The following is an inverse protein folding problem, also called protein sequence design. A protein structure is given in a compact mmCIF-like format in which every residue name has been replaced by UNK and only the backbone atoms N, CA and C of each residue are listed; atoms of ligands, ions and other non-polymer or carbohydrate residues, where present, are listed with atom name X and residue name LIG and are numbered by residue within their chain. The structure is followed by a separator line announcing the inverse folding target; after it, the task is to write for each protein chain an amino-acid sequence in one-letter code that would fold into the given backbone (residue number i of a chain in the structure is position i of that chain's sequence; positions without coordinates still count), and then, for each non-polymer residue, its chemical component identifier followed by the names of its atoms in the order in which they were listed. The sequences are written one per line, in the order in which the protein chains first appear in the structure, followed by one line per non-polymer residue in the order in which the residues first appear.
data_IF_035599067064
#
_entry.id   IF_035599067064
#
_cell.length_a   1.000
_cell.length_b   1.000
_cell.length_c   1.000
_cell.angle_alpha   90.00
_cell.angle_beta   90.00
_cell.angle_gamma   90.00
#
_symmetry.space_group_name_H-M   'P 1'
#
loop_
_entity.id
_entity.type
_entity.pdbx_description
1 polymer ?
#
# COMPACT_ATOMS: atom_id res chain seq x y z
N UNK A 1 -4.71 -14.51 12.51
CA UNK A 1 -4.69 -15.19 11.48
C UNK A 1 -4.19 -14.01 10.49
N UNK A 2 -3.00 -14.79 9.78
CA UNK A 2 -2.65 -14.00 8.95
C UNK A 2 -3.19 -14.39 7.85
N UNK A 3 -3.78 -14.04 7.10
CA UNK A 3 -4.72 -14.04 6.15
C UNK A 3 -3.71 -13.89 4.88
N UNK A 4 -2.93 -14.90 4.51
CA UNK A 4 -2.04 -15.41 3.60
C UNK A 4 -2.55 -15.15 2.11
N UNK A 5 -2.17 -14.28 1.72
CA UNK A 5 -2.61 -13.61 -0.09
C UNK A 5 -1.79 -13.79 -1.12
N UNK A 6 -1.79 -15.25 -1.19
CA UNK A 6 -1.49 -16.30 -2.54
C UNK A 6 -1.69 -14.90 -3.65
N UNK A 7 -0.58 -13.98 -3.79
CA UNK A 7 -0.05 -13.39 -4.65
C UNK A 7 1.03 -13.95 -6.04
N UNK A 8 0.67 -14.09 -7.37
CA UNK A 8 1.82 -14.09 -7.77
C UNK A 8 2.05 -13.22 -9.15
N UNK A 9 2.93 -12.78 -9.63
CA UNK A 9 3.12 -11.97 -10.39
C UNK A 9 2.89 -12.98 -11.96
N UNK A 10 2.63 -12.24 -13.09
CA UNK A 10 2.82 -13.33 -14.56
C UNK A 10 4.18 -13.40 -14.80
N UNK A 11 5.37 -13.22 -14.20
CA UNK A 11 6.68 -13.64 -14.74
C UNK A 11 6.83 -15.06 -13.48
N UNK A 12 6.56 -15.23 -12.65
CA UNK A 12 6.46 -16.37 -11.63
C UNK A 12 5.35 -17.61 -11.95
N UNK A 13 4.17 -17.01 -12.32
CA UNK A 13 3.57 -17.77 -13.17
C UNK A 13 4.06 -18.24 -14.24
N UNK A 14 4.49 -17.60 -15.47
CA UNK A 14 5.08 -18.14 -16.91
C UNK A 14 6.50 -19.07 -16.61
N UNK A 15 7.32 -18.74 -15.25
CA UNK A 15 8.45 -19.11 -15.23
C UNK A 15 7.80 -20.38 -14.54
N UNK A 16 7.31 -20.67 -13.65
CA UNK A 16 6.12 -21.53 -12.50
C UNK A 16 5.72 -22.72 -14.16
N UNK A 17 5.38 -22.24 -14.74
CA UNK A 17 4.71 -23.03 -15.83
C UNK A 17 5.34 -23.29 -17.18
N UNK A 18 6.34 -23.64 -17.30
CA UNK A 18 7.95 -24.14 -17.54
C UNK A 18 7.19 -24.19 -19.27
N UNK A 19 6.38 -23.84 -20.01
CA UNK A 19 6.19 -24.37 -21.05
C UNK A 19 5.14 -23.14 -21.77
N UNK A 20 5.52 -23.16 -23.05
CA UNK A 20 5.10 -22.07 -24.07
C UNK A 20 3.66 -22.12 -24.15
N UNK A 21 2.34 -21.81 -23.39
CA UNK A 21 1.16 -21.23 -23.22
C UNK A 21 0.33 -20.32 -23.71
N UNK A 22 -0.49 -20.53 -24.41
CA UNK A 22 -1.31 -19.29 -25.16
C UNK A 22 -1.46 -18.19 -24.27
N UNK A 23 -1.92 -16.70 -24.31
CA UNK A 23 -2.81 -16.46 -22.85
C UNK A 23 -3.85 -16.27 -22.58
N UNK A 24 -4.96 -16.85 -23.70
CA UNK A 24 -5.74 -17.36 -23.69
C UNK A 24 -5.98 -19.00 -22.83
N UNK A 25 -5.24 -19.57 -22.96
CA UNK A 25 -5.13 -21.00 -21.87
C UNK A 25 -4.66 -20.38 -20.52
N UNK A 26 -3.77 -19.32 -20.41
CA UNK A 26 -3.92 -18.78 -18.72
C UNK A 26 -4.82 -18.07 -18.23
N UNK A 27 -5.85 -17.14 -18.92
CA UNK A 27 -7.03 -16.84 -18.50
C UNK A 27 -7.92 -17.80 -18.03
N UNK A 28 -8.17 -18.52 -19.08
CA UNK A 28 -9.56 -19.45 -18.50
C UNK A 28 -8.64 -20.55 -17.18
N UNK A 29 -7.65 -21.06 -17.25
CA UNK A 29 -6.79 -21.55 -16.05
C UNK A 29 -7.21 -20.90 -14.86
N UNK A 30 -6.93 -19.38 -14.66
CA UNK A 30 -6.84 -18.74 -13.67
C UNK A 30 -8.81 -18.56 -13.54
N UNK A 31 -9.35 -18.38 -14.15
CA UNK A 31 -10.87 -18.49 -14.28
C UNK A 31 -11.24 -19.67 -13.39
N UNK A 32 -10.48 -20.61 -13.56
CA UNK A 32 -11.25 -22.03 -13.42
C UNK A 32 -11.03 -22.10 -11.60
N UNK A 33 -9.55 -21.69 -11.66
CA UNK A 33 -8.99 -21.65 -10.42
C UNK A 33 -9.55 -20.22 -9.17
N UNK A 34 -10.74 -19.22 -10.30
CA UNK A 34 -11.56 -18.17 -9.38
C UNK A 34 -10.20 -17.04 -9.12
N UNK A 35 -9.40 -16.84 -9.63
CA UNK A 35 -8.24 -16.05 -9.49
C UNK A 35 -8.71 -15.11 -10.40
N UNK A 36 -8.74 -13.84 -9.81
CA UNK A 36 -9.00 -12.48 -10.28
C UNK A 36 -7.69 -11.89 -10.87
N UNK A 37 -7.12 -10.96 -11.78
CA UNK A 37 -6.41 -9.94 -11.46
C UNK A 37 -6.93 -8.78 -10.77
N UNK A 38 -5.58 -8.22 -9.61
CA UNK A 38 -5.51 -7.30 -9.21
C UNK A 38 -4.81 -6.37 -9.06
N UNK A 39 -5.06 -4.80 -9.56
CA UNK A 39 -4.25 -3.64 -9.11
C UNK A 39 -3.43 -3.20 -8.39
N UNK A 40 -2.52 -3.33 -8.10
CA UNK A 40 -1.87 -3.08 -6.63
C UNK A 40 -2.04 -1.40 -7.20
N UNK A 41 -2.85 -1.13 -5.58
CA UNK A 41 -2.39 0.23 -5.44
C UNK A 41 -1.00 0.83 -5.01
N UNK A 42 -0.17 1.56 -5.48
CA UNK A 42 0.92 2.37 -5.62
C UNK A 42 1.16 2.48 -3.57
N UNK A 43 1.93 1.37 -3.35
CA UNK A 43 2.38 1.45 -2.03
C UNK A 43 3.51 1.93 -2.22
N UNK A 44 4.20 2.74 -1.07
CA UNK A 44 5.48 3.56 -1.12
C UNK A 44 5.98 1.96 -0.12
N UNK A 45 6.99 1.47 -0.87
CA UNK A 45 8.06 0.00 -0.66
C UNK A 45 8.52 0.33 1.11
N UNK A 46 7.68 -0.53 2.56
CA UNK A 46 8.40 -0.17 4.04
C UNK A 46 9.40 -1.08 3.95
N UNK A 47 10.45 -0.65 4.61
CA UNK A 47 11.26 -1.36 5.57
C UNK A 47 10.58 -2.13 6.31
N UNK A 48 11.39 -3.82 6.69
CA UNK A 48 10.93 -4.63 7.53
C UNK A 48 10.97 -3.75 8.94
N UNK A 49 11.49 -2.71 9.42
CA UNK A 49 12.03 -2.24 10.65
C UNK A 49 10.49 -1.23 10.37
N UNK A 50 10.28 -0.68 9.46
CA UNK A 50 8.79 0.24 9.12
C UNK A 50 7.52 -0.41 9.62
N UNK A 51 7.50 -1.15 8.74
CA UNK A 51 6.32 -2.64 9.21
C UNK A 51 6.48 -3.03 10.77
N UNK A 52 7.41 -3.43 11.37
CA UNK A 52 7.35 -3.68 12.56
C UNK A 52 6.57 -2.17 13.46
N UNK A 53 7.91 -1.11 13.70
CA UNK A 53 7.04 0.22 14.45
C UNK A 53 5.85 0.40 13.85
N UNK A 54 5.43 0.19 12.73
CA UNK A 54 4.16 0.88 12.86
C UNK A 54 2.91 -0.11 13.33
N UNK A 55 3.27 -1.65 13.25
CA UNK A 55 2.35 -2.32 13.51
C UNK A 55 2.20 -2.30 15.49
N UNK A 56 3.37 -2.00 15.88
CA UNK A 56 3.46 -1.92 17.43
C UNK A 56 3.15 -0.53 18.05
N UNK A 57 3.06 0.17 17.12
CA UNK A 57 2.41 1.72 17.36
C UNK A 57 0.96 1.74 17.35
N UNK A 58 0.65 0.95 16.29
CA UNK A 58 -0.95 0.56 15.91
C UNK A 58 -1.82 0.06 17.37
N UNK A 59 -1.08 -1.13 17.74
CA UNK A 59 -0.80 -1.96 18.72
C UNK A 59 -1.61 -1.50 19.97
N UNK A 60 -0.35 -0.59 20.40
CA UNK A 60 -0.40 0.21 21.34
C UNK A 60 -1.01 1.19 21.56
N UNK A 61 -2.11 1.73 20.62
CA UNK A 61 -3.06 2.74 20.37
C UNK A 61 -4.90 2.28 19.92
N UNK A 62 -4.75 0.79 19.60
CA UNK A 62 -5.35 0.54 19.44
C UNK A 62 -7.15 0.59 19.84
N UNK A 63 -6.84 1.11 21.34
CA UNK A 63 -8.19 1.45 22.09
C UNK A 63 -8.30 2.66 22.51
N UNK A 64 -7.52 2.88 22.01
CA UNK A 64 -7.81 4.69 22.08
C UNK A 64 -9.22 5.26 21.68
N UNK A 65 -9.62 6.11 22.25
CA UNK A 65 -11.08 6.82 22.17
C UNK A 65 -11.32 8.17 22.05
N UNK A 66 -10.82 8.97 23.10
CA UNK A 66 -10.74 9.70 23.30
C UNK A 66 -9.68 10.74 23.53
N UNK A 67 -8.54 10.21 23.46
CA UNK A 67 -7.14 10.31 23.78
C UNK A 67 -6.63 10.93 22.43
N UNK A 68 -6.87 10.46 21.25
CA UNK A 68 -6.80 11.47 19.82
C UNK A 68 -7.01 12.89 20.36
N UNK A 69 -8.01 13.22 20.74
CA UNK A 69 -8.53 14.76 21.05
C UNK A 69 -7.39 15.48 21.28
N UNK A 70 -6.52 14.99 22.05
CA UNK A 70 -5.23 16.08 22.46
C UNK A 70 -4.29 15.82 21.52
N UNK A 71 -4.26 14.72 20.80
CA UNK A 71 -3.34 14.58 19.50
C UNK A 71 -3.29 15.85 18.89
N UNK A 72 -1.80 16.73 18.19
CA UNK A 72 -2.19 17.74 17.60
C UNK A 72 -0.83 16.90 16.58
N UNK A 73 -1.31 17.28 15.46
CA UNK A 73 -0.72 16.72 14.31
C UNK A 73 0.21 17.59 13.51
N UNK A 74 1.33 17.53 13.12
CA UNK A 74 1.61 18.55 12.18
C UNK A 74 2.75 17.89 11.09
N UNK A 75 2.57 18.75 9.61
CA UNK A 75 2.99 17.87 8.33
C UNK A 75 3.54 19.02 7.44
N UNK A 76 3.90 18.86 7.05
CA UNK A 76 4.71 19.96 5.62
C UNK A 76 4.46 19.04 4.02
N UNK A 77 3.61 19.80 4.01
CA UNK A 77 2.96 19.92 2.03
C UNK A 77 3.87 20.62 1.55
N UNK A 78 4.02 20.63 0.43
CA UNK A 78 4.67 21.42 -1.19
C UNK A 78 3.17 21.16 -1.78
N UNK A 79 3.08 22.35 -1.67
CA UNK A 79 1.57 22.95 -3.10
C UNK A 79 2.38 23.89 -3.71
N UNK A 80 1.83 23.71 -5.32
CA UNK A 80 2.26 23.88 -6.30
C UNK A 80 1.40 25.37 -6.92
N UNK A 81 1.76 26.62 -6.78
CA UNK A 81 1.28 28.20 -7.27
C UNK A 81 1.30 28.03 -8.55
N UNK A 82 0.12 27.98 -9.39
CA UNK A 82 0.57 27.98 -10.83
C UNK A 82 1.53 26.85 -11.75
N UNK A 83 1.54 27.44 -12.97
CA UNK A 83 2.19 26.80 -13.96
C UNK A 83 4.08 27.51 -13.94
N UNK A 84 4.21 27.58 -13.37
CA UNK A 84 5.92 27.78 -12.82
C UNK A 84 5.80 26.89 -11.66
N UNK A 85 7.06 26.28 -11.45
CA UNK A 85 7.45 24.61 -10.90
C UNK A 85 8.01 25.22 -9.58
N UNK A 86 7.25 26.95 -8.79
CA UNK A 86 7.22 27.30 -7.37
C UNK A 86 6.67 26.35 -6.40
N UNK A 87 6.91 25.16 -5.80
CA UNK A 87 6.24 24.40 -5.11
C UNK A 87 6.88 25.25 -3.49
N UNK A 88 5.54 25.95 -2.86
CA UNK A 88 5.61 26.69 -1.68
C UNK A 88 5.70 25.56 -0.62
N UNK A 89 6.53 25.40 0.73
CA UNK A 89 6.43 24.94 1.45
C UNK A 89 5.23 25.22 2.47
N UNK A 90 4.09 24.47 2.81
CA UNK A 90 3.02 24.86 3.75
C UNK A 90 3.06 23.78 4.79
N UNK A 91 3.15 24.50 6.04
CA UNK A 91 3.04 23.63 7.32
C UNK A 91 1.98 23.31 7.56
N UNK A 92 0.96 22.23 7.76
CA UNK A 92 -0.39 22.17 8.12
C UNK A 92 -0.37 22.06 9.40
N UNK A 93 -1.21 22.15 10.32
CA UNK A 93 -1.80 21.50 11.33
C UNK A 93 -2.79 21.08 11.64
N UNK A 94 -2.73 19.45 11.36
CA UNK A 94 -4.15 18.87 11.36
C UNK A 94 -3.95 17.99 9.74
N UNK A 95 -3.29 16.61 9.86
CA UNK A 95 -4.17 15.72 8.66
C UNK A 95 -2.79 14.42 9.35
N UNK A 96 -3.70 13.34 9.45
CA UNK A 96 -2.74 11.91 9.82
C UNK A 96 -2.33 11.01 8.38
N UNK A 97 -1.46 11.91 7.81
CA UNK A 97 -0.98 11.14 7.37
C UNK A 97 0.18 9.94 7.70
N UNK A 98 -0.86 8.66 7.74
CA UNK A 98 -0.37 6.88 8.32
C UNK A 98 1.07 6.75 8.48
N UNK A 99 2.11 7.23 9.40
CA UNK A 99 3.14 6.63 9.32
C UNK A 99 3.34 5.07 9.41
#
# INVERSE_FOLDING_TARGET
MVVAHRTASAAEIRAAVGTTVTQRTVIHRLLQGQLRARRLVACIPLTPNHCRLRREWCQARAYWRTEWISVVFSDESRFCLGTSNDRVLVRSVGKLIIF
#
